data_IF_001853937235
#
_entry.id   IF_001853937235
#
_cell.length_a   1.000
_cell.length_b   1.000
_cell.length_c   1.000
_cell.angle_alpha   90.00
_cell.angle_beta   90.00
_cell.angle_gamma   90.00
#
_symmetry.space_group_name_H-M   'P 1'
#
loop_
_entity.id
_entity.type
_entity.pdbx_description
1 polymer ?
#
# COMPACT_ATOMS: atom_id res chain seq x y z
N UNK A 1 5.27 21.09 24.42
CA UNK A 1 5.39 19.73 24.99
C UNK A 1 5.90 18.94 24.00
N UNK A 2 7.22 18.33 24.17
CA UNK A 2 7.75 17.59 23.78
C UNK A 2 7.66 16.20 23.62
N UNK A 3 6.43 15.19 22.80
CA UNK A 3 6.31 14.28 22.82
C UNK A 3 7.52 13.25 22.02
N UNK A 4 8.40 12.91 23.22
CA UNK A 4 9.20 12.03 22.81
C UNK A 4 8.92 10.49 23.83
N UNK A 5 7.80 9.74 22.48
CA UNK A 5 7.80 8.64 22.28
C UNK A 5 8.99 7.71 21.72
N UNK A 6 9.35 6.81 22.97
CA UNK A 6 10.22 5.34 22.22
C UNK A 6 9.38 5.07 21.35
N UNK A 7 9.35 5.02 20.21
CA UNK A 7 8.52 4.45 18.66
C UNK A 7 9.35 2.74 18.48
N UNK A 8 9.43 1.76 19.39
CA UNK A 8 9.70 0.79 18.47
C UNK A 8 9.46 0.88 17.05
N UNK A 9 10.27 1.07 15.86
CA UNK A 9 9.41 0.97 14.92
C UNK A 9 9.20 -0.27 14.84
N UNK A 10 8.14 -1.14 14.66
CA UNK A 10 7.80 -2.21 14.26
C UNK A 10 7.34 -2.14 12.60
N UNK A 11 8.51 -2.90 11.83
CA UNK A 11 8.76 -2.45 10.84
C UNK A 11 7.60 -2.11 9.66
N UNK A 12 7.20 -0.90 9.65
CA UNK A 12 6.16 -0.59 8.39
C UNK A 12 6.02 -1.34 7.15
N UNK A 13 7.36 -1.05 6.34
CA UNK A 13 7.97 -1.52 4.91
C UNK A 13 7.84 -3.13 5.05
N UNK A 14 6.88 -3.31 4.26
CA UNK A 14 6.83 -4.85 4.02
C UNK A 14 8.57 -5.32 2.69
N UNK A 15 8.70 -6.67 2.90
CA UNK A 15 9.87 -7.17 2.60
C UNK A 15 10.24 -6.66 0.92
N UNK A 16 11.00 -6.43 0.67
CA UNK A 16 10.96 -5.85 -1.24
C UNK A 16 12.41 -6.29 -1.80
N UNK A 17 12.54 -6.82 -2.53
CA UNK A 17 13.80 -6.94 -3.95
C UNK A 17 13.13 -6.58 -4.56
N UNK A 18 14.78 -5.80 -5.15
CA UNK A 18 15.18 -4.90 -6.65
C UNK A 18 15.25 -6.04 -7.58
N UNK A 19 14.53 -6.19 -8.74
CA UNK A 19 15.63 -7.03 -9.74
C UNK A 19 16.46 -6.28 -10.81
N UNK A 20 17.43 -7.21 -11.11
CA UNK A 20 17.85 -8.45 -11.43
C UNK A 20 18.65 -8.96 -9.81
N UNK A 21 19.36 -8.16 -9.12
CA UNK A 21 19.93 -8.35 -8.13
C UNK A 21 19.62 -8.98 -6.99
N UNK A 22 18.06 -9.06 -6.16
CA UNK A 22 17.76 -9.62 -5.43
C UNK A 22 16.99 -10.55 -5.39
N UNK A 23 17.07 -11.29 -7.09
CA UNK A 23 16.28 -12.24 -7.50
C UNK A 23 16.77 -13.66 -6.12
N UNK A 24 17.80 -13.79 -6.22
CA UNK A 24 18.49 -14.92 -5.82
C UNK A 24 17.94 -14.75 -4.41
N UNK A 25 18.11 -13.90 -3.15
CA UNK A 25 17.44 -13.80 -1.97
C UNK A 25 15.73 -13.58 -2.25
N UNK A 26 15.42 -13.53 -2.98
CA UNK A 26 13.82 -13.76 -3.39
C UNK A 26 13.46 -15.21 -2.94
N UNK A 27 14.32 -15.87 -3.95
CA UNK A 27 14.18 -17.04 -4.27
C UNK A 27 14.58 -17.98 -2.87
N UNK A 28 15.33 -17.69 -2.59
CA UNK A 28 15.96 -18.08 -1.03
C UNK A 28 14.78 -18.02 0.30
N UNK A 29 14.68 -16.84 0.33
CA UNK A 29 13.55 -16.26 1.38
C UNK A 29 11.88 -16.23 1.15
N UNK A 30 11.45 -16.37 0.06
CA UNK A 30 10.03 -16.86 -0.45
C UNK A 30 10.18 -18.65 0.02
N UNK A 31 10.69 -19.31 -0.11
CA UNK A 31 10.82 -20.77 -0.04
C UNK A 31 10.67 -21.21 1.10
N UNK A 32 11.26 -20.27 2.26
CA UNK A 32 10.86 -20.50 3.33
C UNK A 32 10.06 -19.73 3.77
N UNK A 33 9.38 -19.03 3.51
CA UNK A 33 7.92 -18.23 4.04
C UNK A 33 7.03 -19.61 4.00
N UNK A 34 6.33 -20.14 5.20
CA UNK A 34 5.87 -21.24 5.27
C UNK A 34 4.40 -20.84 5.00
N UNK A 35 3.94 -19.71 4.46
CA UNK A 35 2.78 -18.98 4.12
C UNK A 35 2.83 -18.92 2.80
N UNK A 36 3.47 -19.42 1.75
CA UNK A 36 3.67 -19.19 0.36
C UNK A 36 3.25 -18.09 -0.03
N UNK A 37 4.13 -16.76 0.47
CA UNK A 37 3.50 -15.25 0.20
C UNK A 37 3.03 -15.12 -1.16
N UNK A 38 2.07 -14.18 -1.02
CA UNK A 38 1.72 -13.72 -2.34
C UNK A 38 2.41 -11.84 -2.19
N UNK A 39 3.44 -11.73 -3.79
CA UNK A 39 3.89 -10.37 -3.40
C UNK A 39 3.45 -9.49 -5.00
N UNK A 40 3.53 -8.25 -4.64
CA UNK A 40 3.51 -7.63 -5.66
C UNK A 40 4.47 -7.08 -7.04
N UNK A 41 4.65 -7.37 -8.03
CA UNK A 41 5.21 -7.14 -8.94
C UNK A 41 5.30 -5.68 -9.31
N UNK A 42 6.18 -4.58 -9.52
CA UNK A 42 5.97 -3.35 -10.03
C UNK A 42 6.98 -3.02 -11.15
N UNK A 43 6.75 -3.19 -11.96
CA UNK A 43 8.22 -2.59 -12.93
C UNK A 43 8.98 -1.43 -12.70
N UNK A 44 10.01 -0.85 -13.34
CA UNK A 44 10.26 0.42 -12.55
C UNK A 44 9.79 1.83 -13.22
N UNK A 45 9.19 1.30 -14.29
CA UNK A 45 8.85 1.95 -15.01
C UNK A 45 7.74 2.43 -15.81
N UNK A 46 6.53 1.97 -14.70
CA UNK A 46 5.04 1.80 -14.32
C UNK A 46 4.32 2.88 -13.84
N UNK A 47 4.57 3.60 -14.44
CA UNK A 47 3.29 4.79 -13.74
C UNK A 47 1.56 4.97 -13.81
N UNK A 48 0.99 5.12 -12.77
CA UNK A 48 -0.71 4.95 -12.60
C UNK A 48 -1.24 4.14 -12.62
N UNK A 49 -0.25 2.96 -12.40
CA UNK A 49 -0.94 1.51 -12.09
C UNK A 49 -0.75 0.38 -12.88
N UNK A 50 -0.37 0.94 -13.71
CA UNK A 50 0.00 0.07 -15.25
C UNK A 50 1.00 -0.50 -15.18
N UNK A 51 1.54 -1.61 -14.32
CA UNK A 51 2.61 -2.36 -14.52
C UNK A 51 2.72 -3.53 -13.00
N UNK A 52 1.59 -3.24 -11.90
CA UNK A 52 1.56 -4.09 -10.68
C UNK A 52 0.79 -5.06 -11.20
N UNK A 53 1.40 -6.75 -10.90
CA UNK A 53 1.09 -7.52 -10.87
C UNK A 53 0.88 -8.40 -9.63
N UNK A 54 -0.06 -9.12 -9.43
CA UNK A 54 -0.22 -10.52 -8.12
C UNK A 54 1.24 -11.31 -8.71
N UNK A 55 1.78 -11.78 -8.10
CA UNK A 55 2.76 -12.73 -8.29
C UNK A 55 2.88 -14.29 -7.08
N UNK A 56 3.09 -15.19 -7.06
CA UNK A 56 2.93 -16.13 -5.82
C UNK A 56 4.84 -16.24 -5.83
N UNK A 57 4.85 -16.92 -4.86
CA UNK A 57 6.50 -17.34 -4.71
C UNK A 57 6.85 -18.12 -5.46
N UNK A 58 6.26 -19.01 -6.40
CA UNK A 58 6.80 -20.01 -7.58
C UNK A 58 6.29 -19.91 -9.02
N UNK A 59 5.64 -18.05 -9.22
CA UNK A 59 4.97 -17.66 -10.72
C UNK A 59 6.66 -17.56 -11.01
N UNK A 60 6.62 -18.03 -12.00
CA UNK A 60 7.74 -17.67 -13.28
C UNK A 60 6.79 -16.52 -13.85
N UNK A 61 8.39 -15.09 -13.71
CA UNK A 61 8.33 -13.49 -14.47
C UNK A 61 9.43 -13.26 -15.08
N UNK A 62 9.39 -12.75 -16.09
CA UNK A 62 10.49 -11.80 -16.76
C UNK A 62 11.50 -10.96 -15.51
N UNK A 63 12.30 -11.56 -15.85
CA UNK A 63 13.87 -10.55 -14.61
C UNK A 63 14.02 -9.41 -15.36
N UNK A 64 12.99 -8.38 -15.29
CA UNK A 64 13.44 -6.87 -15.72
C UNK A 64 13.55 -5.70 -14.71
N UNK A 65 13.77 -4.76 -14.86
CA UNK A 65 14.02 -3.65 -14.13
C UNK A 65 11.99 -3.31 -13.17
N UNK A 66 12.22 -3.94 -12.26
CA UNK A 66 11.45 -4.20 -11.13
C UNK A 66 11.53 -4.56 -9.74
N UNK A 67 10.95 -4.02 -9.34
CA UNK A 67 10.68 -4.28 -7.32
C UNK A 67 9.52 -5.62 -7.04
N UNK A 68 9.79 -6.51 -6.75
CA UNK A 68 9.09 -7.40 -5.95
C UNK A 68 8.86 -7.12 -4.55
N UNK A 69 7.63 -7.26 -4.04
CA UNK A 69 7.61 -6.28 -2.79
C UNK A 69 6.24 -7.55 -2.24
N UNK A 70 6.39 -7.59 -0.87
CA UNK A 70 5.44 -9.03 -0.06
C UNK A 70 4.06 -8.20 0.20
N UNK A 71 3.22 -8.98 -0.27
CA UNK A 71 1.77 -8.16 -0.32
C UNK A 71 1.17 -8.71 0.83
N UNK A 72 0.56 -7.51 1.91
CA UNK A 72 -0.23 -7.09 2.76
C UNK A 72 -2.00 -8.23 2.77
N UNK A 73 -1.57 -9.53 3.67
CA UNK A 73 -3.12 -10.18 2.77
C UNK A 73 -4.25 -9.83 3.81
N UNK A 74 -4.12 -8.95 5.25
CA UNK A 74 -4.81 -8.61 5.60
C UNK A 74 -4.73 -7.07 5.99
N UNK A 75 -5.46 -6.48 4.86
CA UNK A 75 -5.29 -4.76 5.36
C UNK A 75 -6.34 -4.56 5.52
N UNK A 76 -6.49 -3.55 6.74
CA UNK A 76 -7.23 -2.74 7.33
C UNK A 76 -8.22 -2.18 6.28
N UNK A 77 -9.90 -2.36 7.18
CA UNK A 77 -10.72 -2.40 5.90
C UNK A 77 -12.11 -1.44 6.16
N UNK A 78 -12.68 -0.55 5.92
CA UNK A 78 -13.60 0.04 6.19
C UNK A 78 -14.31 -0.19 5.19
N UNK A 79 -15.65 -0.52 5.17
CA UNK A 79 -16.61 -0.50 4.84
C UNK A 79 -16.93 -1.99 3.68
N UNK A 80 -15.85 -2.85 4.42
CA UNK A 80 -15.45 -3.75 3.40
C UNK A 80 -14.58 -3.69 2.48
N UNK A 81 -13.98 -2.01 2.52
CA UNK A 81 -13.02 -2.02 0.88
C UNK A 81 -11.69 -1.77 1.67
N UNK A 82 -10.54 -1.83 0.79
CA UNK A 82 -9.65 -1.80 1.40
C UNK A 82 -9.03 -0.11 1.05
N UNK A 83 -8.09 0.65 1.54
CA UNK A 83 -7.97 1.76 1.30
C UNK A 83 -6.45 2.27 1.84
N UNK A 84 -5.82 3.03 1.07
CA UNK A 84 -4.60 3.61 1.15
C UNK A 84 -4.84 5.43 2.01
N UNK A 85 -3.64 5.60 2.54
CA UNK A 85 -3.78 7.33 3.08
C UNK A 85 -3.05 8.16 2.66
N UNK A 86 -3.02 9.30 1.55
CA UNK A 86 -2.28 10.42 1.38
C UNK A 86 -2.18 11.29 2.60
N UNK A 87 -0.88 11.07 3.14
CA UNK A 87 -0.35 11.98 4.03
C UNK A 87 0.55 13.23 3.39
N UNK A 88 0.38 14.21 3.65
CA UNK A 88 1.11 15.82 3.58
C UNK A 88 2.28 16.04 4.39
N UNK A 89 3.39 15.78 3.68
CA UNK A 89 4.57 16.42 4.69
C UNK A 89 5.32 17.81 3.73
N UNK A 90 5.41 18.62 4.41
CA UNK A 90 6.32 20.00 3.96
C UNK A 90 7.65 20.10 4.52
N UNK A 91 8.23 19.41 3.63
CA UNK A 91 10.36 20.11 4.33
C UNK A 91 10.78 21.25 3.77
N UNK A 92 10.76 22.01 4.98
CA UNK A 92 11.32 23.01 5.18
C UNK A 92 12.87 23.30 4.67
N UNK A 93 13.53 22.21 5.33
CA UNK A 93 14.97 22.66 4.97
C UNK A 93 15.59 20.77 5.60
N UNK A 94 16.91 21.00 4.56
CA UNK A 94 17.29 19.32 4.44
C UNK A 94 18.94 19.49 5.62
N UNK A 95 19.10 20.02 6.16
CA UNK A 95 20.11 21.03 6.90
C UNK A 95 20.08 21.88 8.29
N UNK A 96 19.61 21.99 9.33
CA UNK A 96 19.01 21.34 9.53
C UNK A 96 17.58 20.19 9.30
N UNK A 97 17.47 19.06 8.98
CA UNK A 97 16.39 18.41 8.73
C UNK A 97 15.13 18.96 9.31
N UNK A 98 14.15 19.68 8.76
CA UNK A 98 12.83 20.43 9.26
C UNK A 98 11.84 19.56 8.41
N UNK A 99 11.07 19.10 9.30
CA UNK A 99 9.85 18.45 7.77
C UNK A 99 8.32 18.65 8.90
N UNK A 100 7.73 19.23 8.29
CA UNK A 100 6.06 19.22 9.23
C UNK A 100 4.79 18.35 8.03
N UNK A 101 4.02 17.65 8.84
CA UNK A 101 3.20 16.99 9.10
C UNK A 101 1.81 17.67 8.86
N UNK A 102 0.74 17.92 7.74
CA UNK A 102 -0.38 17.97 7.86
C UNK A 102 -0.90 17.64 8.17
N UNK A 103 -2.11 18.30 9.41
CA UNK A 103 -3.14 18.01 9.96
C UNK A 103 -4.30 16.39 9.17
N UNK A 104 -4.58 17.57 7.96
CA UNK A 104 -5.47 17.07 6.37
C UNK A 104 -4.71 15.83 5.66
N UNK A 105 -5.32 14.83 5.09
CA UNK A 105 -5.18 14.31 4.04
C UNK A 105 -6.03 13.69 3.69
N UNK A 106 -5.63 12.63 2.69
CA UNK A 106 -6.89 12.15 2.15
C UNK A 106 -6.80 10.43 2.05
N UNK A 107 -8.10 9.89 2.39
CA UNK A 107 -8.40 8.39 2.51
C UNK A 107 -8.48 7.84 0.67
N UNK A 108 -8.00 7.23 -0.39
CA UNK A 108 -8.51 6.61 -1.37
C UNK A 108 -8.70 4.86 -0.57
N UNK A 109 -10.04 5.23 -1.61
CA UNK A 109 -10.37 3.45 -1.32
C UNK A 109 -10.82 3.09 -2.58
N UNK A 110 -10.67 1.79 -2.11
CA UNK A 110 -11.40 0.58 -3.73
C UNK A 110 -12.10 0.70 -3.71
N UNK A 111 -13.01 0.77 -5.17
CA UNK A 111 -13.94 0.70 -5.87
C UNK A 111 -14.78 -0.60 -5.57
N UNK A 112 -13.85 -1.52 -5.17
CA UNK A 112 -14.42 -2.83 -5.00
C UNK A 112 -14.57 -2.97 -3.57
N UNK A 113 -15.11 -4.37 -3.13
CA UNK A 113 -15.10 -5.05 -1.61
C UNK A 113 -13.56 -5.63 -2.10
N UNK A 114 -12.65 -5.39 -0.71
CA UNK A 114 -11.49 -6.58 -0.20
C UNK A 114 -12.16 -7.77 -0.55
N UNK A 115 -11.26 -8.34 -1.19
CA UNK A 115 -11.27 -10.06 -0.99
C UNK A 115 -9.76 -10.44 -1.08
N UNK A 116 -10.26 -11.61 0.38
CA UNK A 116 -8.64 -12.29 0.19
C UNK A 116 -7.91 -12.72 -0.38
N UNK A 117 -6.82 -12.67 -1.03
CA UNK A 117 -6.15 -13.53 -2.22
C UNK A 117 -5.95 -15.08 -1.87
N UNK A 118 -5.82 -14.58 -0.71
CA UNK A 118 -5.78 -16.70 0.19
C UNK A 118 -6.81 -17.18 -0.39
N UNK A 119 -8.42 -16.95 -0.47
CA UNK A 119 -9.42 -17.29 -0.19
C UNK A 119 -9.85 -17.56 -2.07
N UNK A 120 -8.96 -17.00 -3.07
CA UNK A 120 -9.60 -16.86 -3.93
C UNK A 120 -8.76 -17.42 -5.00
N UNK A 121 -9.24 -18.50 -5.92
CA UNK A 121 -8.37 -19.22 -7.10
C UNK A 121 -7.47 -18.20 -7.97
N UNK A 122 -8.01 -16.96 -8.38
CA UNK A 122 -7.78 -16.51 -9.36
C UNK A 122 -6.95 -15.29 -8.95
N UNK A 123 -5.24 -14.60 -9.19
CA UNK A 123 -5.06 -13.80 -8.69
C UNK A 123 -5.54 -12.56 -9.23
N UNK A 124 -5.87 -12.70 -10.73
CA UNK A 124 -6.29 -11.29 -11.46
C UNK A 124 -7.03 -11.09 -10.51
N UNK A 125 -7.95 -11.03 -9.92
CA UNK A 125 -9.14 -10.39 -9.27
C UNK A 125 -8.31 -9.94 -8.15
N UNK A 126 -7.42 -9.88 -7.55
CA UNK A 126 -6.80 -8.89 -6.40
C UNK A 126 -5.75 -7.60 -6.41
N UNK A 127 -5.95 -6.81 -7.89
CA UNK A 127 -5.85 -5.55 -8.22
C UNK A 127 -6.87 -4.84 -7.71
N UNK A 128 -6.85 -4.89 -6.58
CA UNK A 128 -7.98 -3.73 -6.27
C UNK A 128 -6.63 -2.70 -6.00
N UNK A 129 -6.21 -1.90 -6.41
CA UNK A 129 -5.28 -1.06 -6.39
C UNK A 129 -6.21 0.59 -6.28
N UNK A 130 -5.75 1.14 -4.97
CA UNK A 130 -6.39 2.84 -4.80
C UNK A 130 -5.69 4.02 -5.46
N UNK A 131 -5.22 3.63 -6.40
CA UNK A 131 -4.48 4.72 -7.63
C UNK A 131 -5.69 5.46 -8.12
N UNK A 132 -5.79 6.90 -7.95
CA UNK A 132 -6.83 7.98 -8.72
C UNK A 132 -6.58 7.41 -10.36
N UNK A 133 -5.92 7.07 -11.08
CA UNK A 133 -6.00 6.58 -12.36
C UNK A 133 -6.91 5.49 -12.91
N UNK A 134 -6.93 4.72 -11.68
CA UNK A 134 -7.95 3.16 -12.05
C UNK A 134 -9.21 3.58 -11.41
N UNK A 135 -9.14 4.50 -10.15
CA UNK A 135 -10.47 4.27 -9.63
C UNK A 135 -10.61 5.78 -9.37
N UNK A 136 -11.44 6.50 -10.50
CA UNK A 136 -12.02 7.93 -11.07
C UNK A 136 -12.83 8.53 -10.12
N UNK A 137 -13.54 7.73 -9.22
CA UNK A 137 -14.66 7.97 -8.37
C UNK A 137 -15.08 7.25 -7.00
N UNK A 138 -14.09 8.14 -6.01
CA UNK A 138 -14.81 8.57 -4.66
C UNK A 138 -13.44 9.16 -3.89
N UNK A 139 -13.80 10.44 -3.68
CA UNK A 139 -12.93 11.41 -2.96
C UNK A 139 -13.73 12.18 -1.66
N UNK A 140 -13.48 11.24 -0.30
CA UNK A 140 -14.61 11.79 0.31
C UNK A 140 -13.81 12.65 1.51
N UNK A 141 -14.63 13.56 1.51
CA UNK A 141 -13.44 15.08 2.11
C UNK A 141 -14.84 14.63 3.08
N UNK A 142 -14.81 13.99 4.56
CA UNK A 142 -15.45 14.17 5.63
C UNK A 142 -15.36 16.31 6.28
N UNK A 143 -16.09 16.40 5.40
CA UNK A 143 -16.17 18.08 6.06
C UNK A 143 -16.53 17.78 7.65
N UNK A 144 -16.18 18.22 8.64
CA UNK A 144 -16.62 18.53 10.16
C UNK A 144 -17.99 19.30 10.28
N UNK A 145 -19.51 18.45 9.93
CA UNK A 145 -19.99 19.51 9.95
C UNK A 145 -20.79 19.98 11.77
N UNK A 146 -20.08 20.47 12.78
CA UNK A 146 -20.54 20.89 13.53
C UNK A 146 -21.31 21.77 13.73
N UNK A 147 -22.56 21.73 13.12
CA UNK A 147 -23.71 22.09 13.02
C UNK A 147 -25.22 22.19 14.18
N UNK A 148 -25.07 22.86 15.11
CA UNK A 148 -25.78 22.74 16.29
C UNK A 148 -27.13 23.32 16.17
N UNK A 149 -28.27 22.39 15.72
CA UNK A 149 -29.35 23.40 16.08
C UNK A 149 -30.64 22.50 16.53
N UNK A 150 -31.07 23.02 17.84
CA UNK A 150 -32.30 22.92 18.35
C UNK A 150 -33.78 22.49 17.64
N UNK A 151 -34.67 21.64 17.86
CA UNK A 151 -36.27 21.65 18.17
C UNK A 151 -36.81 22.04 17.17
N UNK A 152 -37.41 21.05 16.62
CA UNK A 152 -39.30 21.19 16.81
C UNK A 152 -39.59 19.69 16.49
#
# INVERSE_FOLDING_TARGET
MVYRRNLVFKQIVPKQFSLPAGLASFKLLSQQDLNKGLYALKSANAARGEGVKMVAWNDEFKVKDAVIQQYIPNPLLIDSKKFDLHVYVCVTSVDPLIAYVFKEGLGRFATKQYENPRRIKTLKRCTQQTTPSTNRKMIWTQTNTNGNSRMS
#
